data_IF_668343482938
#
_entry.id   IF_668343482938
#
_cell.length_a   1.000
_cell.length_b   1.000
_cell.length_c   1.000
_cell.angle_alpha   90.00
_cell.angle_beta   90.00
_cell.angle_gamma   90.00
#
_symmetry.space_group_name_H-M   'P 1'
#
loop_
_entity.id
_entity.type
_entity.pdbx_description
1 polymer ?
#
# COMPACT_ATOMS: atom_id res chain seq x y z
N UNK A 1 -4.22 23.57 -7.75
CA UNK A 1 -3.90 22.47 -7.99
C UNK A 1 -2.84 21.76 -8.01
N UNK A 2 -2.52 21.05 -7.81
CA UNK A 2 -1.24 19.81 -8.22
C UNK A 2 -1.34 18.71 -8.63
N UNK A 3 -0.41 17.77 -8.80
CA UNK A 3 0.15 17.15 -8.73
C UNK A 3 1.12 16.36 -7.88
N UNK A 4 0.56 15.59 -6.66
CA UNK A 4 2.27 15.13 -5.90
C UNK A 4 2.45 13.88 -6.88
N UNK A 5 3.69 13.42 -6.03
CA UNK A 5 4.79 12.21 -6.52
C UNK A 5 4.76 11.92 -5.17
N UNK A 6 5.54 10.29 -5.16
CA UNK A 6 6.16 9.95 -4.04
C UNK A 6 6.97 11.01 -2.66
N UNK A 7 7.98 11.63 -3.35
CA UNK A 7 8.92 12.42 -3.34
C UNK A 7 8.10 13.17 -2.26
N UNK A 8 7.09 13.57 -2.55
CA UNK A 8 6.04 15.01 -1.63
C UNK A 8 5.49 14.53 -0.44
N UNK A 9 5.34 13.28 -0.65
CA UNK A 9 5.22 12.45 0.73
C UNK A 9 6.15 12.44 1.95
N UNK A 10 5.70 12.93 3.33
CA UNK A 10 7.05 13.01 4.67
C UNK A 10 6.92 11.43 4.49
N UNK A 11 8.23 10.74 4.70
CA UNK A 11 8.67 9.69 4.82
C UNK A 11 8.82 9.17 6.37
N UNK A 12 8.80 10.18 7.15
CA UNK A 12 8.53 10.14 8.95
C UNK A 12 7.24 10.03 9.31
N UNK A 13 6.52 10.61 8.60
CA UNK A 13 4.73 9.80 8.79
C UNK A 13 4.34 8.62 8.05
N UNK A 14 4.90 8.28 6.97
CA UNK A 14 4.59 6.93 6.60
C UNK A 14 5.05 5.90 7.30
N UNK A 15 6.40 5.94 7.76
CA UNK A 15 6.61 4.83 9.07
C UNK A 15 6.34 5.37 10.55
N UNK A 16 5.63 6.27 11.00
CA UNK A 16 4.91 5.78 11.85
C UNK A 16 3.55 5.51 11.96
N UNK A 17 2.70 5.61 10.25
CA UNK A 17 1.78 5.03 10.00
C UNK A 17 1.71 3.61 9.90
N UNK A 18 3.01 2.91 8.93
CA UNK A 18 2.87 1.74 9.21
C UNK A 18 3.10 0.72 10.58
N UNK A 19 3.62 1.49 11.08
CA UNK A 19 4.23 1.14 12.56
C UNK A 19 3.00 0.71 13.50
N UNK A 20 1.89 1.52 13.68
CA UNK A 20 0.41 1.76 14.02
C UNK A 20 -0.07 0.90 13.52
N UNK A 21 -0.01 0.42 12.07
CA UNK A 21 -0.84 -0.29 11.45
C UNK A 21 -0.40 -1.71 12.16
N UNK A 22 1.17 -2.17 11.82
CA UNK A 22 1.81 -3.24 12.44
C UNK A 22 1.62 -3.53 13.61
N UNK A 23 1.39 -2.72 14.61
CA UNK A 23 1.37 -2.64 16.13
C UNK A 23 -0.42 -3.14 15.82
N UNK A 24 -1.03 -2.64 15.61
CA UNK A 24 -2.32 -3.05 15.37
C UNK A 24 -2.65 -4.67 15.09
N UNK A 25 -1.91 -5.16 13.93
CA UNK A 25 -1.85 -6.56 13.33
C UNK A 25 -1.64 -7.61 13.99
N UNK A 26 -0.37 -7.19 14.69
CA UNK A 26 0.61 -8.14 15.76
C UNK A 26 -0.05 -8.10 17.24
N UNK A 27 -0.24 -6.95 17.51
CA UNK A 27 -0.10 -7.05 19.41
C UNK A 27 -1.73 -6.43 19.23
N UNK A 28 -2.95 -6.15 18.61
CA UNK A 28 -3.98 -6.23 18.81
C UNK A 28 -4.08 -4.11 19.53
N UNK A 29 -3.21 -3.45 18.75
CA UNK A 29 -3.18 -2.17 19.67
C UNK A 29 -4.48 -1.56 19.31
N UNK A 30 -5.01 -0.68 20.07
CA UNK A 30 -6.25 -0.51 20.17
C UNK A 30 -7.77 -1.02 20.81
N UNK A 31 -7.13 -2.35 21.15
CA UNK A 31 -8.32 -3.34 22.18
C UNK A 31 -7.85 -3.11 23.28
N UNK A 32 -9.05 -3.36 24.60
CA UNK A 32 -8.75 -4.02 26.00
C UNK A 32 -7.97 -5.12 26.04
N UNK A 33 -8.81 -5.70 25.43
CA UNK A 33 -8.39 -7.28 25.34
C UNK A 33 -7.45 -7.62 24.33
N UNK A 34 -6.35 -6.71 24.41
CA UNK A 34 -4.88 -6.97 23.63
C UNK A 34 -4.42 -8.32 23.75
N UNK A 35 -3.49 -9.48 23.06
CA UNK A 35 -2.79 -9.99 23.06
C UNK A 35 -1.86 -10.07 24.38
N UNK A 36 -1.40 -10.81 25.19
CA UNK A 36 -0.41 -10.66 26.22
C UNK A 36 1.24 -10.55 25.48
N UNK A 37 0.89 -11.27 23.95
CA UNK A 37 2.58 -11.86 23.52
C UNK A 37 2.11 -11.39 22.37
N UNK A 38 2.58 -10.38 21.53
CA UNK A 38 2.82 -9.95 19.90
C UNK A 38 3.57 -10.71 19.24
N UNK A 39 2.58 -11.68 18.42
CA UNK A 39 2.94 -12.22 17.26
C UNK A 39 2.36 -12.36 16.27
N UNK A 40 2.65 -12.84 14.82
CA UNK A 40 1.82 -13.91 13.95
C UNK A 40 1.62 -14.81 14.58
N UNK A 41 0.61 -15.40 15.01
CA UNK A 41 -0.19 -16.54 15.92
C UNK A 41 -0.22 -17.78 14.76
N UNK A 42 -0.08 -17.61 13.32
CA UNK A 42 -0.33 -18.26 12.23
C UNK A 42 1.56 -19.09 12.20
N UNK A 43 2.13 -17.92 12.31
CA UNK A 43 3.77 -18.89 11.51
C UNK A 43 4.55 -18.52 13.04
N UNK A 44 4.20 -18.46 13.84
CA UNK A 44 5.02 -18.74 14.78
C UNK A 44 4.89 -20.23 15.32
N UNK A 45 3.69 -20.87 15.17
CA UNK A 45 3.52 -22.21 15.25
C UNK A 45 3.97 -23.51 14.36
N UNK A 46 4.59 -22.89 13.48
CA UNK A 46 5.08 -23.96 12.38
C UNK A 46 6.39 -23.82 11.91
N UNK A 47 7.34 -24.56 11.57
CA UNK A 47 8.24 -24.43 11.67
C UNK A 47 8.87 -24.20 10.29
N UNK A 48 9.54 -23.01 10.49
CA UNK A 48 9.57 -22.29 9.01
C UNK A 48 11.15 -22.18 8.75
N UNK A 49 11.27 -22.16 6.92
CA UNK A 49 12.02 -22.51 6.37
C UNK A 49 13.48 -21.00 6.37
N UNK A 50 14.60 -21.54 6.71
CA UNK A 50 15.84 -20.29 7.33
C UNK A 50 16.26 -19.88 6.13
N UNK A 51 15.80 -20.56 4.59
CA UNK A 51 16.35 -19.99 3.48
C UNK A 51 15.18 -18.81 3.26
N UNK A 52 15.95 -17.28 2.51
CA UNK A 52 15.10 -16.72 2.16
C UNK A 52 13.80 -17.26 0.95
N UNK A 53 12.86 -16.69 1.43
CA UNK A 53 11.28 -16.48 0.46
C UNK A 53 11.11 -15.76 -0.32
N UNK A 54 10.44 -16.36 -1.45
CA UNK A 54 10.05 -15.54 -2.08
C UNK A 54 8.62 -15.61 -2.39
N UNK A 55 8.10 -14.41 -2.86
CA UNK A 55 6.45 -14.49 -3.00
C UNK A 55 6.37 -12.85 -4.93
N UNK A 56 5.17 -13.63 -5.43
CA UNK A 56 4.85 -12.85 -6.22
C UNK A 56 3.52 -12.26 -6.07
N UNK A 57 3.79 -10.31 -6.07
CA UNK A 57 2.52 -9.57 -5.75
C UNK A 57 1.51 -9.80 -7.12
N UNK A 58 0.57 -10.72 -7.04
CA UNK A 58 -0.51 -10.91 -8.62
C UNK A 58 -1.58 -10.18 -8.56
N UNK A 59 -1.74 -9.22 -9.30
CA UNK A 59 -3.30 -8.92 -9.67
C UNK A 59 -4.41 -9.97 -9.36
N UNK A 60 -5.68 -9.76 -9.57
CA UNK A 60 -6.86 -10.46 -9.05
C UNK A 60 -7.60 -9.57 -10.23
N UNK A 61 -8.02 -8.75 -10.43
CA UNK A 61 -9.05 -7.94 -11.44
C UNK A 61 -8.05 -7.10 -11.43
N UNK A 62 -8.23 -6.03 -13.38
CA UNK A 62 -7.97 -4.94 -13.49
C UNK A 62 -7.95 -3.92 -12.69
N UNK A 63 -6.87 -3.08 -12.52
CA UNK A 63 -6.65 -2.24 -11.76
C UNK A 63 -5.55 -1.14 -12.73
N UNK A 64 -5.47 0.16 -11.97
CA UNK A 64 -4.50 1.10 -11.38
C UNK A 64 -3.50 0.88 -10.14
N UNK A 65 -2.51 0.97 -10.33
CA UNK A 65 -1.85 0.65 -9.18
C UNK A 65 -1.24 2.02 -8.62
N UNK A 66 -1.19 1.48 -6.97
CA UNK A 66 -1.15 2.49 -6.49
C UNK A 66 -0.74 1.99 -4.92
N UNK A 67 0.60 2.25 -4.25
CA UNK A 67 1.23 2.06 -3.04
C UNK A 67 2.16 0.80 -3.38
N UNK A 68 2.57 0.79 -4.38
CA UNK A 68 3.77 -0.04 -4.33
C UNK A 68 5.19 0.68 -4.24
N UNK A 69 5.22 1.57 -3.80
CA UNK A 69 6.58 2.36 -3.27
C UNK A 69 6.39 2.13 -1.89
N UNK A 70 5.40 1.63 -0.94
CA UNK A 70 5.25 1.37 0.33
C UNK A 70 5.70 0.13 1.12
N UNK A 71 5.64 -1.10 -0.13
CA UNK A 71 6.19 -2.39 0.24
C UNK A 71 7.57 -1.85 1.02
N UNK A 72 8.83 -1.65 0.43
CA UNK A 72 9.76 -1.23 0.41
C UNK A 72 9.49 -1.16 2.53
N UNK A 73 9.21 0.06 2.68
CA UNK A 73 8.69 0.01 4.43
C UNK A 73 8.31 -0.70 5.36
N UNK A 74 6.71 -1.15 4.21
CA UNK A 74 6.33 -2.72 5.26
C UNK A 74 7.08 -3.53 6.03
N UNK A 75 8.19 -4.15 4.62
CA UNK A 75 8.57 -5.13 5.15
C UNK A 75 10.26 -4.90 5.60
N UNK A 76 10.48 -3.98 5.87
CA UNK A 76 11.68 -3.21 6.69
C UNK A 76 11.15 -3.65 8.07
N UNK A 77 9.63 -2.85 8.54
CA UNK A 77 8.99 -2.85 9.59
C UNK A 77 8.94 -4.56 10.09
N UNK A 78 8.25 -4.95 9.37
CA UNK A 78 9.11 -6.28 9.93
C UNK A 78 9.62 -7.43 9.59
N UNK A 79 11.15 -6.92 9.25
CA UNK A 79 12.72 -7.50 9.32
C UNK A 79 12.94 -7.80 8.13
N UNK A 80 13.48 -6.84 7.07
CA UNK A 80 14.11 -6.60 6.52
C UNK A 80 14.36 -7.38 4.93
N UNK A 81 13.07 -7.19 4.62
CA UNK A 81 12.24 -7.76 3.22
C UNK A 81 13.00 -6.92 1.93
N UNK A 82 12.36 -7.30 0.97
CA UNK A 82 12.77 -6.34 -0.04
C UNK A 82 11.96 -6.41 -1.29
N UNK A 83 11.24 -5.46 -1.80
CA UNK A 83 10.48 -5.95 -2.85
C UNK A 83 11.59 -5.19 -4.66
N UNK A 84 11.37 -6.38 -5.79
CA UNK A 84 11.24 -6.04 -6.94
C UNK A 84 10.53 -5.50 -7.94
N UNK A 85 10.41 -4.32 -8.48
CA UNK A 85 9.27 -4.28 -8.53
C UNK A 85 9.32 -4.41 -10.60
N UNK A 86 8.07 -4.95 -10.96
CA UNK A 86 7.88 -5.13 -12.52
C UNK A 86 7.16 -3.83 -13.03
N UNK A 87 6.46 -2.88 -12.28
CA UNK A 87 5.61 -1.51 -12.81
C UNK A 87 5.30 -0.64 -12.10
N UNK A 88 5.08 0.85 -11.73
CA UNK A 88 5.15 1.49 -11.26
C UNK A 88 3.44 1.92 -10.99
N UNK A 89 3.53 2.32 -9.87
CA UNK A 89 2.45 3.26 -9.29
C UNK A 89 1.93 4.39 -10.09
N UNK A 90 0.82 4.37 -10.82
CA UNK A 90 -0.35 5.18 -11.56
C UNK A 90 -0.24 4.39 -13.19
N UNK A 91 0.52 2.84 -13.07
CA UNK A 91 0.09 2.47 -14.42
C UNK A 91 -1.43 1.53 -14.56
N UNK A 92 -1.77 1.12 -15.24
CA UNK A 92 -3.03 0.22 -15.22
C UNK A 92 -2.69 -1.07 -16.08
N UNK A 93 -3.28 -2.07 -15.37
CA UNK A 93 -2.44 -3.06 -15.74
C UNK A 93 -3.70 -4.00 -15.69
N UNK A 94 -3.18 -5.14 -16.61
CA UNK A 94 -5.03 -6.43 -16.69
C UNK A 94 -4.74 -7.15 -15.60
N UNK A 95 -5.80 -7.75 -15.26
CA UNK A 95 -5.49 -9.07 -13.96
C UNK A 95 -4.62 -9.91 -14.60
N UNK A 96 -3.61 -10.96 -13.58
CA UNK A 96 -2.74 -11.50 -13.81
C UNK A 96 -1.71 -11.36 -13.84
N UNK A 97 -1.64 -9.51 -14.29
CA UNK A 97 -0.44 -9.38 -14.17
C UNK A 97 0.11 -9.57 -12.76
N UNK A 98 1.66 -9.62 -12.60
CA UNK A 98 2.77 -9.40 -11.35
C UNK A 98 3.13 -8.40 -11.35
N UNK A 99 2.94 -7.42 -10.42
CA UNK A 99 3.28 -6.04 -9.82
C UNK A 99 4.46 -5.98 -9.48
N UNK A 100 5.67 -7.40 -9.05
CA UNK A 100 6.93 -7.10 -8.53
C UNK A 100 6.63 -8.61 -7.31
N UNK A 101 8.59 -9.25 -7.34
CA UNK A 101 8.46 -9.73 -6.71
C UNK A 101 9.10 -9.37 -5.14
N UNK A 102 8.54 -9.88 -3.90
CA UNK A 102 9.02 -9.96 -2.59
C UNK A 102 9.78 -11.00 -2.44
N UNK A 103 11.14 -10.79 -1.40
CA UNK A 103 11.98 -11.48 -1.03
C UNK A 103 12.48 -11.45 0.33
N UNK A 104 12.49 -12.21 1.56
CA UNK A 104 12.84 -11.84 2.52
C UNK A 104 12.63 -13.27 3.50
N UNK A 105 12.56 -13.15 4.82
CA UNK A 105 12.63 -14.40 5.73
C UNK A 105 11.24 -14.71 5.32
N UNK A 106 11.03 -15.96 5.47
CA UNK A 106 9.54 -16.71 5.02
C UNK A 106 8.69 -16.00 6.32
N UNK A 107 9.08 -16.16 7.36
CA UNK A 107 8.16 -15.56 8.82
C UNK A 107 7.87 -13.86 8.83
N UNK A 108 8.90 -13.19 8.17
CA UNK A 108 8.61 -12.04 8.09
C UNK A 108 7.76 -11.27 6.96
N UNK A 109 7.60 -12.34 5.82
CA UNK A 109 7.08 -12.00 4.67
C UNK A 109 6.02 -12.07 5.02
N UNK A 110 5.16 -13.34 5.70
CA UNK A 110 3.94 -14.23 6.01
C UNK A 110 3.45 -13.03 7.08
N UNK A 111 3.87 -12.45 7.83
CA UNK A 111 3.56 -11.79 9.20
C UNK A 111 3.34 -10.26 8.29
N UNK A 112 4.13 -9.63 7.34
CA UNK A 112 3.80 -8.76 6.34
C UNK A 112 2.51 -8.54 5.34
N UNK A 113 2.44 -9.17 4.85
CA UNK A 113 1.34 -9.77 3.92
C UNK A 113 0.26 -9.25 4.03
N UNK A 114 -0.40 -8.94 5.45
CA UNK A 114 -1.77 -8.58 5.39
C UNK A 114 -1.77 -6.99 5.26
N UNK A 115 -0.45 -6.54 5.96
CA UNK A 115 -0.73 -4.73 6.01
C UNK A 115 -0.18 -4.69 4.74
N UNK A 116 0.97 -5.07 3.91
CA UNK A 116 1.36 -4.80 2.26
C UNK A 116 0.25 -4.70 1.63
N UNK A 117 -0.79 -6.13 1.51
CA UNK A 117 -1.80 -6.23 0.76
C UNK A 117 -3.07 -4.80 1.24
N UNK A 118 -3.41 -5.02 2.08
CA UNK A 118 -4.30 -3.62 3.02
C UNK A 118 -4.22 -2.35 2.18
N UNK A 119 -2.68 -2.25 2.13
CA UNK A 119 -2.38 -0.96 1.95
C UNK A 119 -2.67 -0.73 -0.01
N UNK A 120 -2.01 -1.79 -0.31
CA UNK A 120 -1.96 -1.72 -2.01
C UNK A 120 -3.29 -1.89 -2.43
N UNK A 121 -4.58 -2.41 -1.97
CA UNK A 121 -5.55 -2.75 -2.28
C UNK A 121 -6.63 -1.43 -1.83
N UNK A 122 -6.03 -1.09 -1.15
CA UNK A 122 -6.88 0.64 -0.67
C UNK A 122 -6.50 1.46 -1.46
N UNK A 123 -5.21 1.72 -1.67
CA UNK A 123 -5.06 2.73 -2.53
C UNK A 123 -4.86 2.95 -4.48
N UNK A 124 -4.65 1.25 -4.57
CA UNK A 124 -5.13 0.88 -5.63
C UNK A 124 -6.51 0.83 -6.26
N UNK A 125 -7.28 0.89 -5.00
CA UNK A 125 -9.14 0.99 -5.40
C UNK A 125 -9.18 2.52 -5.68
N UNK A 126 -8.54 2.92 -4.94
CA UNK A 126 -9.09 4.79 -5.03
C UNK A 126 -8.42 5.28 -6.76
N UNK A 127 -6.92 4.75 -6.68
CA UNK A 127 -6.04 5.03 -8.26
C UNK A 127 -7.45 4.59 -9.18
N UNK A 128 -7.61 3.29 -9.17
CA UNK A 128 -8.78 2.48 -10.34
C UNK A 128 -9.72 3.32 -10.33
N UNK A 129 -10.70 3.66 -9.73
CA UNK A 129 -11.54 4.62 -9.47
C UNK A 129 -11.49 5.85 -9.86
N UNK A 130 -10.65 6.63 -9.35
CA UNK A 130 -10.15 7.82 -9.88
C UNK A 130 -9.22 7.93 -11.41
N UNK A 131 -9.35 6.83 -12.52
CA UNK A 131 -8.81 6.72 -13.77
C UNK A 131 -10.26 6.32 -14.14
N UNK A 132 -11.16 6.02 -13.75
CA UNK A 132 -12.26 5.43 -14.36
C UNK A 132 -12.80 6.98 -14.63
N UNK A 133 -13.40 8.01 -13.86
CA UNK A 133 -13.79 9.24 -13.75
C UNK A 133 -12.57 10.06 -14.56
N UNK A 134 -11.07 9.95 -14.41
CA UNK A 134 -10.43 10.83 -15.51
C UNK A 134 -10.92 10.54 -16.86
N UNK A 135 -11.04 8.77 -17.12
CA UNK A 135 -11.62 8.26 -18.31
C UNK A 135 -12.66 9.18 -19.27
N UNK A 136 -13.71 9.12 -18.43
CA UNK A 136 -14.85 9.21 -18.77
C UNK A 136 -14.88 10.97 -18.78
N UNK A 137 -13.94 11.75 -18.67
CA UNK A 137 -13.81 13.22 -18.90
C UNK A 137 -13.24 13.65 -19.91
N UNK A 138 -13.04 12.16 -20.61
CA UNK A 138 -12.47 12.28 -22.34
C UNK A 138 -11.03 13.54 -22.51
N UNK A 139 -11.35 14.21 -23.48
CA UNK A 139 -10.32 15.20 -23.98
C UNK A 139 -10.95 16.60 -23.12
N UNK A 140 -11.72 16.91 -22.39
CA UNK A 140 -12.41 18.00 -21.57
C UNK A 140 -10.63 18.51 -20.96
N UNK A 141 -11.13 19.85 -21.17
CA UNK A 141 -10.16 20.75 -20.29
C UNK A 141 -10.80 20.77 -18.45
N UNK A 142 -11.61 20.01 -18.29
CA UNK A 142 -12.27 19.89 -16.84
C UNK A 142 -10.91 19.11 -16.57
N UNK A 143 -10.66 19.16 -15.02
CA UNK A 143 -9.83 17.99 -13.82
C UNK A 143 -10.61 17.57 -12.87
N UNK A 144 -10.46 16.66 -12.65
CA UNK A 144 -11.26 16.04 -11.58
C UNK A 144 -10.07 16.11 -10.52
N UNK A 145 -10.64 16.85 -9.24
CA UNK A 145 -9.97 17.54 -7.99
C UNK A 145 -10.31 15.68 -7.21
N UNK A 146 -9.52 15.97 -6.04
CA UNK A 146 -9.18 15.11 -5.06
C UNK A 146 -10.30 16.05 -3.77
N UNK A 147 -10.51 15.53 -2.66
CA UNK A 147 -11.34 15.51 -1.63
C UNK A 147 -10.49 15.84 -0.29
N UNK A 148 -10.68 17.00 0.86
CA UNK A 148 -10.38 16.62 2.45
C UNK A 148 -11.01 15.73 3.06
N UNK A 149 -12.11 15.19 2.26
CA UNK A 149 -13.06 14.25 2.92
C UNK A 149 -12.18 12.27 2.85
N UNK A 150 -10.81 12.34 3.71
CA UNK A 150 -10.21 11.39 3.91
C UNK A 150 -10.45 10.51 4.87
N UNK A 151 -10.43 9.16 4.78
CA UNK A 151 -9.94 8.53 6.18
C UNK A 151 -8.52 9.45 7.28
N UNK A 152 -9.23 9.32 8.50
CA UNK A 152 -7.81 9.69 9.57
C UNK A 152 -7.09 9.39 9.09
N UNK A 153 -6.07 10.14 9.23
CA UNK A 153 -4.18 9.49 8.89
C UNK A 153 -3.86 9.24 7.69
N UNK A 154 -4.69 8.82 7.06
CA UNK A 154 -4.60 8.51 5.49
C UNK A 154 -4.40 9.06 4.38
N UNK A 155 -4.46 10.53 4.96
CA UNK A 155 -4.73 11.88 3.96
C UNK A 155 -4.07 11.80 2.75
N UNK A 156 -2.87 12.04 2.85
CA UNK A 156 -1.14 12.03 2.43
C UNK A 156 -1.19 10.81 1.32
N UNK A 157 -1.51 9.54 1.80
CA UNK A 157 -1.94 7.92 0.94
C UNK A 157 -2.65 8.16 -0.25
N UNK A 158 -4.09 9.08 0.04
CA UNK A 158 -5.60 8.77 -0.86
C UNK A 158 -5.44 9.94 -1.60
N UNK A 159 -4.14 10.96 -1.22
CA UNK A 159 -4.23 12.08 -2.38
C UNK A 159 -3.01 11.87 -3.42
N UNK A 160 -1.99 11.10 -3.03
CA UNK A 160 -1.41 10.26 -3.57
C UNK A 160 -2.04 9.15 -4.53
N UNK A 161 -2.87 8.56 -4.19
CA UNK A 161 -3.84 7.45 -4.60
C UNK A 161 -4.30 8.40 -5.90
N UNK A 162 -4.81 9.14 -5.61
CA UNK A 162 -5.53 9.99 -6.67
C UNK A 162 -4.77 10.52 -7.85
N UNK A 163 -3.49 10.72 -7.63
CA UNK A 163 -2.57 11.38 -8.48
C UNK A 163 -2.25 10.10 -9.41
N UNK A 164 -1.99 8.95 -8.53
CA UNK A 164 -1.67 7.68 -9.34
C UNK A 164 -3.09 7.66 -10.39
N UNK A 165 -4.08 7.24 -10.02
CA UNK A 165 -5.60 7.66 -11.07
C UNK A 165 -5.43 8.65 -12.27
N UNK A 166 -4.70 9.80 -12.08
CA UNK A 166 -4.55 10.85 -13.04
C UNK A 166 -5.44 11.46 -12.75
N UNK A 167 -5.88 12.00 -11.40
CA UNK A 167 -7.08 13.40 -10.57
C UNK A 167 -5.79 13.92 -10.31
N UNK A 168 -6.12 15.33 -10.22
CA UNK A 168 -5.03 16.82 -9.32
C UNK A 168 -5.47 16.37 -8.15
N UNK A 169 -4.78 16.67 -7.13
CA UNK A 169 -4.75 17.36 -5.46
C UNK A 169 -5.06 19.16 -5.77
N UNK A 170 -6.04 19.37 -5.02
CA UNK A 170 -6.44 20.40 -4.36
C UNK A 170 -5.24 21.08 -3.11
N UNK A 171 -6.13 21.47 -2.10
CA UNK A 171 -5.07 21.87 -1.26
C UNK A 171 -4.59 20.64 -0.02
N UNK A 172 -3.33 20.91 0.31
CA UNK A 172 -3.27 19.37 1.52
C UNK A 172 -3.39 19.62 2.61
N UNK A 173 -3.80 20.83 3.57
CA UNK A 173 -4.49 20.83 4.60
C UNK A 173 -5.64 21.48 4.61
#
# INVERSE_FOLDING_TARGET
AQLLTWQDLDQSHLRELIRMARDEDLAGTGFVNAPQSPADVTTSNFPIATNPGRADLKVREPLTVSGLLLAPLILQAYGNGSLKPYVQDGETVPEGTILGMVEGKPDSLLASERILLNFLQHLSGIATNTATFVKALGDSSTRLLDTRKTTPGYRALEKYAVACGGGWNHRLG
#
